data_IF_812450731323
#
_entry.id   IF_812450731323
#
_cell.length_a   1.000
_cell.length_b   1.000
_cell.length_c   1.000
_cell.angle_alpha   90.00
_cell.angle_beta   90.00
_cell.angle_gamma   90.00
#
_symmetry.space_group_name_H-M   'P 1'
#
loop_
_entity.id
_entity.type
_entity.pdbx_description
1 polymer ?
#
# COMPACT_ATOMS: atom_id res chain seq x y z
N UNK A 1 30.38 84.87 -0.22
CA UNK A 1 29.46 84.04 -1.18
C UNK A 1 29.74 82.84 -1.04
N UNK A 2 29.42 81.54 -0.54
CA UNK A 2 29.83 80.71 -0.61
C UNK A 2 28.53 80.25 -0.93
N UNK A 3 28.11 79.04 -1.82
CA UNK A 3 27.46 78.41 -2.58
C UNK A 3 27.65 76.42 -1.44
N UNK A 4 26.67 76.52 -1.30
CA UNK A 4 26.54 75.06 -0.30
C UNK A 4 25.96 74.13 -1.31
N UNK A 5 25.86 73.19 -1.67
CA UNK A 5 25.54 72.17 -2.29
C UNK A 5 24.95 71.03 -1.29
N UNK A 6 23.58 71.02 -1.94
CA UNK A 6 23.16 69.98 -1.16
C UNK A 6 22.84 68.44 -1.67
N UNK A 7 23.69 67.84 -1.57
CA UNK A 7 23.74 66.58 -2.16
C UNK A 7 22.62 65.42 -1.61
N UNK A 8 21.16 65.33 -2.45
CA UNK A 8 20.33 64.44 -1.97
C UNK A 8 20.65 63.06 -2.16
N UNK A 9 21.16 61.85 -1.54
CA UNK A 9 21.24 60.61 -1.28
C UNK A 9 20.03 60.13 -1.28
N UNK A 10 19.23 59.74 -2.40
CA UNK A 10 18.83 58.71 -2.89
C UNK A 10 18.47 57.33 -2.03
N UNK A 11 18.58 57.11 -1.10
CA UNK A 11 18.54 55.45 -0.76
C UNK A 11 17.75 54.59 -1.18
N UNK A 12 17.45 53.94 -2.52
CA UNK A 12 17.04 53.04 -3.13
C UNK A 12 17.18 51.49 -2.04
N UNK A 13 15.90 52.00 -1.27
CA UNK A 13 15.77 50.20 -0.81
C UNK A 13 14.88 49.49 -1.26
N UNK A 14 15.94 48.61 -2.05
CA UNK A 14 15.48 47.58 -2.65
C UNK A 14 14.44 46.44 -1.52
N UNK A 15 13.61 46.37 -1.58
CA UNK A 15 12.30 45.87 -1.28
C UNK A 15 12.26 44.18 -1.79
N UNK A 16 13.34 43.33 -1.08
CA UNK A 16 13.24 42.14 -1.28
C UNK A 16 11.89 41.36 -1.29
N UNK A 17 10.82 41.52 -2.37
CA UNK A 17 9.66 40.59 -1.79
C UNK A 17 10.04 39.19 -1.38
N UNK A 18 10.02 38.90 -0.45
CA UNK A 18 9.85 37.70 0.07
C UNK A 18 8.77 36.91 -0.55
N UNK A 19 8.46 35.92 -1.90
CA UNK A 19 7.78 35.18 -2.12
C UNK A 19 7.79 34.37 -0.82
N UNK A 20 6.65 33.95 -0.08
CA UNK A 20 6.01 33.52 0.36
C UNK A 20 6.27 32.15 -0.47
N UNK A 21 6.52 31.17 -0.32
CA UNK A 21 6.07 29.67 -1.27
C UNK A 21 4.76 29.79 -0.36
N UNK A 22 3.58 29.94 -1.03
CA UNK A 22 2.68 29.40 -0.37
C UNK A 22 3.26 27.52 -0.22
N UNK A 23 3.17 27.10 0.86
CA UNK A 23 3.16 25.42 1.14
C UNK A 23 2.17 24.94 0.57
N UNK A 24 2.60 24.12 -0.23
CA UNK A 24 1.66 23.44 -1.32
C UNK A 24 0.50 22.89 -0.58
N UNK A 25 -0.75 22.93 -1.28
CA UNK A 25 -1.55 22.86 -0.61
C UNK A 25 -2.27 21.50 -0.81
N UNK A 26 -1.12 21.04 -1.53
CA UNK A 26 -1.31 19.70 -2.46
C UNK A 26 -0.35 18.50 -1.99
N UNK A 27 -0.20 17.07 -1.62
CA UNK A 27 0.83 16.62 -1.70
C UNK A 27 0.73 15.40 -2.86
N UNK A 28 1.75 15.47 -3.17
CA UNK A 28 2.12 13.50 -4.12
C UNK A 28 2.56 12.50 -3.44
N UNK A 29 1.67 11.54 -4.00
CA UNK A 29 2.07 9.76 -3.49
C UNK A 29 2.05 8.94 -4.76
N UNK A 30 2.93 7.73 -4.49
CA UNK A 30 2.94 6.64 -5.33
C UNK A 30 1.71 5.99 -4.98
N UNK A 31 1.58 5.16 -6.18
CA UNK A 31 0.29 4.68 -5.93
C UNK A 31 0.88 3.26 -7.15
N UNK A 32 -0.02 2.08 -6.29
CA UNK A 32 0.42 0.67 -7.55
C UNK A 32 -0.72 1.20 -8.79
N UNK A 33 0.27 0.72 -9.88
CA UNK A 33 -0.59 1.11 -11.46
C UNK A 33 -1.62 0.00 -11.56
N UNK A 34 -2.78 -0.44 -12.23
CA UNK A 34 -3.42 -1.05 -12.63
C UNK A 34 -2.51 -2.27 -13.35
N UNK A 35 -2.21 -1.71 -13.96
CA UNK A 35 -1.77 -2.97 -14.80
C UNK A 35 -0.64 -4.00 -13.99
N UNK A 36 0.28 -3.45 -13.70
CA UNK A 36 1.53 -4.04 -12.37
C UNK A 36 0.19 -4.94 -11.54
N UNK A 37 -0.66 -4.04 -10.92
CA UNK A 37 -1.66 -5.30 -9.86
C UNK A 37 -2.33 -6.22 -10.80
N UNK A 38 -2.51 -6.22 -11.89
CA UNK A 38 -3.23 -7.42 -12.69
C UNK A 38 -1.96 -8.14 -12.86
N UNK A 39 -0.44 -7.84 -12.78
CA UNK A 39 0.02 -9.13 -12.79
C UNK A 39 0.50 -9.79 -11.62
N UNK A 40 0.17 -9.15 -10.44
CA UNK A 40 0.48 -9.70 -8.86
C UNK A 40 -0.32 -10.34 -8.92
N UNK A 41 -1.84 -9.94 -9.27
CA UNK A 41 -3.03 -10.65 -8.82
C UNK A 41 -2.87 -12.53 -10.02
N UNK A 42 -2.72 -12.22 -11.09
CA UNK A 42 -2.34 -13.43 -12.24
C UNK A 42 -1.17 -14.13 -11.39
N UNK A 43 0.22 -13.67 -10.88
CA UNK A 43 1.09 -14.62 -11.27
C UNK A 43 0.58 -15.49 -9.44
N UNK A 44 -0.11 -14.63 -8.99
CA UNK A 44 -0.35 -15.22 -6.93
C UNK A 44 -1.73 -16.35 -7.66
N UNK A 45 -2.67 -15.69 -8.40
CA UNK A 45 -3.71 -16.93 -8.37
C UNK A 45 -3.23 -18.17 -9.03
N UNK A 46 -1.92 -18.00 -10.09
CA UNK A 46 -1.55 -18.99 -10.60
C UNK A 46 -0.77 -19.86 -10.41
N UNK A 47 -0.10 -18.96 -9.19
CA UNK A 47 1.24 -20.50 -8.07
C UNK A 47 -0.16 -20.88 -7.45
N UNK A 48 -1.13 -20.44 -6.88
CA UNK A 48 -2.16 -21.10 -6.03
C UNK A 48 -2.71 -22.56 -7.05
N UNK A 49 -2.85 -22.44 -7.90
CA UNK A 49 -3.53 -23.24 -9.08
C UNK A 49 -2.99 -24.50 -9.36
N UNK A 50 -1.41 -23.66 -9.56
CA UNK A 50 -0.07 -24.90 -9.40
C UNK A 50 -0.37 -25.88 -8.59
N UNK A 51 -0.15 -25.38 -6.71
CA UNK A 51 -0.77 -25.79 -5.97
C UNK A 51 -2.03 -26.73 -5.75
N UNK A 52 -2.91 -26.85 -6.64
CA UNK A 52 -4.02 -27.27 -6.51
C UNK A 52 -5.33 -26.58 -5.49
N UNK A 53 -4.81 -25.48 -5.35
CA UNK A 53 -5.80 -24.69 -4.15
C UNK A 53 -6.75 -23.50 -5.57
N UNK A 54 -7.65 -23.41 -5.35
CA UNK A 54 -9.23 -22.58 -5.68
C UNK A 54 -9.15 -21.22 -4.73
N UNK A 55 -8.71 -20.33 -5.00
CA UNK A 55 -8.76 -18.91 -4.19
C UNK A 55 -8.97 -18.16 -4.75
N UNK A 56 -9.43 -16.72 -3.82
CA UNK A 56 -9.72 -15.32 -4.41
C UNK A 56 -8.48 -14.53 -4.18
N UNK A 57 -7.79 -13.53 -4.76
CA UNK A 57 -6.70 -12.96 -4.99
C UNK A 57 -7.56 -11.55 -5.22
N UNK A 58 -7.18 -10.29 -4.17
CA UNK A 58 -7.19 -9.01 -4.31
C UNK A 58 -6.29 -8.07 -4.26
N UNK A 59 -5.92 -7.67 -5.11
CA UNK A 59 -5.12 -6.28 -5.32
C UNK A 59 -5.64 -4.54 -4.84
N UNK A 60 -5.43 -4.20 -3.90
CA UNK A 60 -5.80 -2.95 -3.40
C UNK A 60 -4.87 -1.67 -3.78
N UNK A 61 -5.25 -0.41 -3.74
CA UNK A 61 -4.54 0.41 -4.10
C UNK A 61 -3.94 1.27 -2.09
N UNK A 62 -3.55 2.05 -2.00
CA UNK A 62 -3.41 2.36 -1.06
C UNK A 62 -4.05 2.73 0.04
N UNK A 63 -5.18 3.26 -0.85
CA UNK A 63 -6.23 3.78 0.14
C UNK A 63 -7.31 2.66 0.26
N UNK A 64 -6.77 1.36 -0.01
CA UNK A 64 -7.56 0.15 0.48
C UNK A 64 -8.93 0.42 -0.76
N UNK A 65 -8.54 0.71 -1.97
CA UNK A 65 -9.84 0.35 -2.94
C UNK A 65 -9.31 -0.88 -3.41
N UNK A 66 -10.04 -1.82 -4.33
CA UNK A 66 -9.69 -2.24 -5.32
C UNK A 66 -9.22 -2.48 -6.43
N UNK A 67 -7.98 -2.87 -6.78
CA UNK A 67 -7.54 -2.41 -8.34
C UNK A 67 -7.81 -3.80 -9.14
N UNK A 68 -7.61 -4.57 -8.40
CA UNK A 68 -8.11 -6.16 -9.40
C UNK A 68 -8.52 -7.20 -8.22
N UNK A 69 -9.73 -8.07 -8.54
CA UNK A 69 -9.90 -8.50 -8.23
C UNK A 69 -9.88 -10.54 -9.13
N UNK A 70 -9.59 -11.44 -8.56
CA UNK A 70 -9.42 -12.56 -9.45
C UNK A 70 -9.74 -13.89 -8.57
N UNK A 71 -10.73 -14.70 -8.90
CA UNK A 71 -11.57 -15.37 -8.13
C UNK A 71 -11.72 -16.79 -9.22
N UNK A 72 -11.18 -17.76 -8.86
CA UNK A 72 -11.54 -19.00 -9.40
C UNK A 72 -12.98 -19.85 -9.11
N UNK A 73 -13.13 -20.42 -9.93
CA UNK A 73 -14.78 -20.70 -9.53
C UNK A 73 -15.33 -21.81 -8.14
N UNK A 74 -14.20 -22.23 -7.91
CA UNK A 74 -14.61 -23.19 -7.07
C UNK A 74 -14.13 -22.78 -5.30
N UNK A 75 -13.45 -21.22 -5.67
CA UNK A 75 -13.50 -20.71 -4.39
C UNK A 75 -14.50 -20.44 -3.25
N UNK A 76 -14.04 -20.81 -1.99
CA UNK A 76 -15.23 -20.92 -0.89
C UNK A 76 -15.96 -19.32 -0.92
N UNK A 77 -17.31 -19.21 -1.03
CA UNK A 77 -18.01 -18.16 -0.89
C UNK A 77 -17.64 -16.58 0.43
N UNK A 78 -16.71 -17.31 0.81
CA UNK A 78 -16.13 -15.99 1.58
C UNK A 78 -14.84 -15.25 1.17
N UNK A 79 -14.43 -16.40 0.12
CA UNK A 79 -12.73 -16.23 -0.31
C UNK A 79 -12.63 -14.74 -0.72
N UNK A 80 -13.31 -13.95 -2.00
CA UNK A 80 -13.50 -12.69 -2.10
C UNK A 80 -13.31 -11.78 -1.00
N UNK A 81 -14.23 -11.77 0.19
CA UNK A 81 -14.42 -10.48 1.33
C UNK A 81 -13.05 -11.25 2.30
N UNK A 82 -12.76 -12.29 2.17
CA UNK A 82 -11.59 -12.72 3.14
C UNK A 82 -10.46 -12.17 2.03
N UNK A 83 -9.90 -12.40 0.96
CA UNK A 83 -8.83 -11.74 0.73
C UNK A 83 -8.78 -10.41 0.47
N UNK A 84 -9.79 -9.76 0.53
CA UNK A 84 -9.93 -7.87 0.95
C UNK A 84 -9.37 -7.80 1.83
N UNK A 85 -10.00 -8.18 2.86
CA UNK A 85 -10.04 -7.82 4.59
C UNK A 85 -8.55 -7.79 4.56
N UNK A 86 -7.84 -9.31 4.45
CA UNK A 86 -6.21 -9.38 4.44
C UNK A 86 -5.27 -8.06 3.93
N UNK A 87 -5.67 -7.83 2.37
CA UNK A 87 -5.23 -6.64 1.77
C UNK A 87 -5.49 -5.42 2.55
N UNK A 88 -7.16 -5.27 3.09
CA UNK A 88 -6.83 -3.96 3.88
C UNK A 88 -6.33 -3.78 4.97
N UNK A 89 -5.84 -5.47 5.73
CA UNK A 89 -5.53 -5.58 6.94
C UNK A 89 -3.96 -4.70 6.49
N UNK A 90 -3.29 -5.80 5.95
CA UNK A 90 -1.66 -5.43 5.41
C UNK A 90 -1.50 -3.65 5.44
N UNK A 91 -1.99 -3.05 4.26
CA UNK A 91 -1.99 -1.53 3.98
C UNK A 91 -2.62 -0.80 5.25
N UNK A 92 -3.80 -0.99 5.96
CA UNK A 92 -4.11 -0.37 6.90
C UNK A 92 -2.92 0.12 8.39
N UNK A 93 -2.65 -1.22 8.49
CA UNK A 93 -1.47 -1.23 9.71
C UNK A 93 0.10 -1.02 8.79
N UNK A 94 0.50 -1.03 7.99
CA UNK A 94 1.89 -0.89 7.11
C UNK A 94 2.54 -2.75 7.45
N UNK A 95 1.82 -3.78 7.70
CA UNK A 95 2.73 -4.72 7.87
C UNK A 95 2.28 -5.62 7.07
N UNK A 96 2.63 -6.86 6.46
CA UNK A 96 2.31 -8.54 6.71
C UNK A 96 1.38 -8.89 7.45
N UNK A 97 -0.04 -9.95 7.26
CA UNK A 97 -0.98 -9.71 8.55
C UNK A 97 0.12 -10.52 9.24
N UNK A 98 0.54 -11.85 8.46
CA UNK A 98 1.59 -12.97 9.29
C UNK A 98 2.45 -12.34 10.67
N UNK A 99 2.69 -10.98 10.44
CA UNK A 99 3.51 -10.35 11.64
C UNK A 99 2.84 -10.09 12.52
N UNK A 100 1.20 -9.23 11.86
CA UNK A 100 0.59 -9.03 12.84
C UNK A 100 -0.31 -9.49 13.16
N UNK A 101 -0.42 -10.90 13.24
CA UNK A 101 -1.01 -12.32 13.49
C UNK A 101 0.43 -12.65 15.05
N UNK A 102 1.69 -12.53 14.14
CA UNK A 102 2.24 -12.70 15.40
C UNK A 102 2.52 -11.80 16.77
N UNK A 103 2.54 -10.46 16.95
CA UNK A 103 2.44 -9.80 17.35
C UNK A 103 1.37 -9.64 18.52
N UNK A 104 -0.22 -10.24 17.37
CA UNK A 104 -0.90 -10.72 18.46
C UNK A 104 -0.91 -11.38 19.73
N UNK A 105 -0.36 -12.58 18.98
CA UNK A 105 -0.29 -13.87 20.17
C UNK A 105 1.18 -13.49 21.16
N UNK A 106 2.22 -12.92 20.60
CA UNK A 106 3.28 -12.19 21.27
C UNK A 106 2.52 -11.06 22.57
N UNK A 107 1.04 -10.99 23.04
CA UNK A 107 0.44 -9.37 23.35
C UNK A 107 1.14 -8.09 23.10
N UNK A 108 1.50 -8.19 21.92
CA UNK A 108 2.07 -6.72 21.48
C UNK A 108 1.09 -5.78 21.35
N UNK A 109 0.10 -6.48 20.53
CA UNK A 109 -1.43 -5.66 19.92
C UNK A 109 -2.58 -6.51 20.53
N UNK A 110 -3.24 -5.23 20.83
CA UNK A 110 -4.85 -5.76 21.56
C UNK A 110 -5.35 -6.64 20.57
N UNK A 111 -6.05 -7.92 20.95
CA UNK A 111 -7.30 -8.51 20.47
C UNK A 111 -8.27 -7.77 19.69
N UNK A 112 -8.37 -6.86 20.38
CA UNK A 112 -9.78 -6.14 19.80
C UNK A 112 -9.39 -5.40 18.76
N UNK A 113 -8.49 -5.44 18.15
CA UNK A 113 -8.17 -4.96 16.51
C UNK A 113 -8.79 -5.29 15.38
N UNK A 114 -9.05 -7.22 15.77
CA UNK A 114 -10.07 -7.62 14.93
C UNK A 114 -11.23 -7.74 14.64
N UNK A 115 -11.64 -6.55 15.83
CA UNK A 115 -13.38 -6.52 15.54
C UNK A 115 -13.56 -4.88 14.93
N UNK A 116 -12.13 -4.38 14.58
CA UNK A 116 -12.28 -3.38 13.47
C UNK A 116 -13.15 -3.52 12.30
N UNK A 117 -13.19 -2.53 11.70
CA UNK A 117 -14.50 -2.75 10.37
C UNK A 117 -13.61 -2.82 9.56
N UNK A 118 -13.40 -4.12 8.17
CA UNK A 118 -12.55 -4.51 7.11
C UNK A 118 -11.30 -5.20 7.75
N UNK A 119 -11.10 -5.09 9.04
CA UNK A 119 -10.22 -5.95 9.27
C UNK A 119 -10.16 -7.40 9.27
N UNK A 120 -8.92 -8.32 9.09
CA UNK A 120 -9.05 -9.64 8.86
C UNK A 120 -7.97 -10.17 9.49
N UNK A 121 -7.69 -10.35 10.72
CA UNK A 121 -6.37 -10.72 11.32
C UNK A 121 -6.39 -12.36 10.91
N UNK A 122 -5.95 -12.91 9.81
CA UNK A 122 -5.68 -14.07 8.92
C UNK A 122 -4.35 -13.62 8.08
N UNK A 123 -3.30 -14.76 8.34
CA UNK A 123 -2.11 -14.82 7.24
C UNK A 123 -2.59 -14.97 5.81
N UNK A 124 -1.61 -14.19 4.80
CA UNK A 124 -1.86 -14.23 3.30
C UNK A 124 -2.08 -12.68 3.08
N UNK A 125 -2.31 -11.77 4.04
CA UNK A 125 -2.44 -10.33 3.16
C UNK A 125 -0.72 -9.33 2.95
N UNK A 126 -0.49 -9.31 2.58
CA UNK A 126 0.83 -8.42 2.17
C UNK A 126 0.82 -6.90 1.76
N UNK A 127 1.95 -6.33 2.15
CA UNK A 127 1.86 -5.05 1.83
C UNK A 127 2.70 -5.10 0.44
N UNK A 128 2.44 -4.41 -0.47
CA UNK A 128 2.80 -3.75 -1.87
C UNK A 128 3.91 -2.40 -1.42
N UNK A 129 4.89 -2.57 -1.72
CA UNK A 129 6.06 -1.10 -1.41
C UNK A 129 6.95 -0.68 -2.40
N UNK A 130 7.54 -0.08 -2.45
CA UNK A 130 8.65 0.46 -3.55
C UNK A 130 8.97 1.81 -2.84
N UNK A 131 10.82 2.05 -2.57
CA UNK A 131 11.57 2.87 -2.05
C UNK A 131 10.90 3.28 -0.58
N UNK A 132 10.80 2.84 0.41
CA UNK A 132 10.20 2.85 1.39
C UNK A 132 8.65 3.72 1.26
N UNK A 133 7.92 3.87 0.46
CA UNK A 133 6.47 4.01 -0.07
C UNK A 133 5.68 2.42 0.19
N UNK A 134 4.61 2.76 0.81
CA UNK A 134 3.48 1.97 0.71
C UNK A 134 2.57 1.80 -0.64
N UNK A 135 2.36 1.51 -1.60
CA UNK A 135 1.38 2.00 -3.11
C UNK A 135 -0.03 1.06 -3.05
N UNK A 136 0.24 -0.52 -2.51
CA UNK A 136 -0.99 -0.89 -2.24
C UNK A 136 -0.65 -2.50 -1.11
N UNK A 137 -1.89 -3.21 -1.25
CA UNK A 137 -1.59 -5.03 -0.93
C UNK A 137 -2.65 -5.72 -1.49
N UNK A 138 -1.98 -6.66 -1.51
CA UNK A 138 -2.15 -7.96 -1.90
C UNK A 138 -3.36 -8.87 -0.44
N UNK A 139 -4.06 -9.94 -0.72
CA UNK A 139 -5.02 -10.46 -0.04
C UNK A 139 -5.19 -11.67 -1.01
N UNK A 140 -4.88 -13.20 -0.52
CA UNK A 140 -5.42 -14.24 -0.91
C UNK A 140 -6.21 -14.91 0.50
N UNK A 141 -7.26 -15.57 -0.13
CA UNK A 141 -7.57 -16.92 0.79
C UNK A 141 -8.59 -17.64 0.04
N UNK A 142 -8.40 -18.85 0.04
CA UNK A 142 -9.23 -20.06 -0.05
C UNK A 142 -8.35 -21.22 0.15
N UNK A 143 -7.39 -21.22 0.12
CA UNK A 143 -6.24 -22.11 0.56
C UNK A 143 -6.51 -22.77 2.10
N UNK A 144 -5.92 -24.33 2.13
CA UNK A 144 -6.33 -24.73 3.16
C UNK A 144 -5.55 -24.10 4.54
N UNK A 145 -4.59 -23.10 4.54
CA UNK A 145 -4.43 -22.43 5.39
C UNK A 145 -3.48 -21.27 5.13
N UNK A 146 -3.50 -20.36 5.81
CA UNK A 146 -3.00 -18.98 5.86
C UNK A 146 -1.87 -18.87 5.19
N UNK A 147 -0.51 -19.89 5.14
CA UNK A 147 0.52 -19.89 4.75
C UNK A 147 0.60 -20.34 3.43
N UNK A 148 -0.12 -20.99 3.04
CA UNK A 148 -0.39 -21.40 1.66
C UNK A 148 -0.77 -20.27 0.74
N UNK A 149 -1.98 -19.43 1.53
CA UNK A 149 -2.07 -18.47 0.43
C UNK A 149 -1.26 -17.31 0.76
N UNK A 150 -0.54 -17.05 1.81
CA UNK A 150 0.98 -16.09 1.94
C UNK A 150 1.83 -16.33 0.49
N UNK A 151 2.00 -18.31 0.64
CA UNK A 151 3.17 -18.50 -0.45
C UNK A 151 2.54 -17.92 -2.02
N UNK A 152 1.18 -18.04 -2.36
CA UNK A 152 0.88 -17.65 -3.31
C UNK A 152 1.12 -15.98 -3.69
N UNK A 153 0.68 -14.80 -2.53
CA UNK A 153 0.61 -13.59 -2.54
C UNK A 153 2.20 -12.98 -2.64
N UNK A 154 3.32 -14.15 -2.04
CA UNK A 154 4.45 -13.58 -2.21
C UNK A 154 5.04 -14.36 -3.64
N UNK A 155 4.65 -14.98 -4.13
CA UNK A 155 5.09 -15.49 -5.47
C UNK A 155 4.12 -14.25 -6.22
N UNK A 156 2.91 -13.86 -6.21
CA UNK A 156 2.42 -12.68 -7.01
C UNK A 156 3.31 -11.60 -7.18
N UNK A 157 4.20 -10.98 -5.60
CA UNK A 157 4.65 -9.90 -5.77
C UNK A 157 6.30 -10.38 -6.57
N UNK A 158 7.02 -11.35 -6.30
CA UNK A 158 8.21 -11.58 -6.82
C UNK A 158 8.60 -11.53 -8.45
N UNK A 159 7.04 -11.97 -8.87
CA UNK A 159 6.72 -12.08 -10.35
C UNK A 159 7.08 -9.99 -10.90
N UNK A 160 6.76 -9.59 -10.37
CA UNK A 160 7.02 -7.94 -10.44
C UNK A 160 8.05 -7.14 -9.36
N UNK A 161 9.09 -8.00 -9.29
CA UNK A 161 10.03 -7.08 -8.45
C UNK A 161 10.91 -6.07 -8.96
N UNK A 162 11.11 -6.83 -9.82
CA UNK A 162 12.07 -5.54 -11.12
C UNK A 162 11.22 -4.27 -11.13
N UNK A 163 9.73 -4.45 -11.45
CA UNK A 163 8.93 -2.76 -11.52
C UNK A 163 9.28 -2.41 -10.19
N UNK A 164 9.40 -2.82 -9.45
CA UNK A 164 9.14 -2.55 -7.85
C UNK A 164 10.49 -1.62 -7.11
N UNK A 165 11.45 -2.54 -7.77
CA UNK A 165 12.84 -1.91 -7.40
C UNK A 165 13.14 -0.63 -7.76
N UNK A 166 12.80 0.84 -7.44
CA UNK A 166 12.98 1.61 -8.29
C UNK A 166 13.07 3.16 -6.65
#
# INVERSE_FOLDING_TARGET
MKRVCVAALLALTSAASLSARAEDATVMYKSLAPDVAFEIAHAALDRCRKDGFQVAVVVIDRFGQPLVMLRDRFAGLAASSTATGKAWTAVNFGRDTADLMKMMRDGQLSPGLANLTNVVMLVGGLIVQSGGSTLGGIGVAGAPGGDKDEACAKAGLEAVQDKLDF
#
